data_IF_529317139098
#
_entry.id   IF_529317139098
#
_cell.length_a   1.000
_cell.length_b   1.000
_cell.length_c   1.000
_cell.angle_alpha   90.00
_cell.angle_beta   90.00
_cell.angle_gamma   90.00
#
_symmetry.space_group_name_H-M   'P 1'
#
loop_
_entity.id
_entity.type
_entity.pdbx_description
1 polymer ?
#
# COMPACT_ATOMS: atom_id res chain seq x y z
N UNK A 1 9.23 -26.38 21.17
CA UNK A 1 8.86 -25.07 20.18
C UNK A 1 7.38 -23.92 20.33
N UNK A 2 7.70 -23.00 20.53
CA UNK A 2 6.37 -22.43 20.74
C UNK A 2 5.87 -21.78 19.49
N UNK A 3 4.93 -21.80 18.90
CA UNK A 3 4.41 -22.12 17.82
C UNK A 3 4.07 -19.76 17.43
N UNK A 4 5.01 -19.17 17.48
CA UNK A 4 4.51 -18.08 17.65
C UNK A 4 4.74 -17.12 16.22
N UNK A 5 4.50 -17.52 15.83
CA UNK A 5 4.57 -17.28 13.90
C UNK A 5 3.86 -16.65 14.53
N UNK A 6 4.00 -15.30 13.38
CA UNK A 6 2.48 -14.28 13.37
C UNK A 6 2.13 -14.57 12.09
N UNK A 7 0.61 -13.93 11.83
CA UNK A 7 -0.16 -14.33 10.51
C UNK A 7 0.36 -13.95 9.47
N UNK A 8 1.41 -13.28 9.16
CA UNK A 8 1.74 -12.64 7.79
C UNK A 8 2.81 -13.98 7.35
N UNK A 9 3.84 -14.55 8.62
CA UNK A 9 4.58 -15.77 8.28
C UNK A 9 4.36 -17.31 8.08
N UNK A 10 2.67 -16.54 8.37
CA UNK A 10 1.97 -18.04 8.77
C UNK A 10 1.44 -18.13 7.14
N UNK A 11 0.71 -17.30 6.23
CA UNK A 11 -0.16 -17.24 5.12
C UNK A 11 1.24 -17.12 4.31
N UNK A 12 2.74 -16.73 4.28
CA UNK A 12 3.62 -17.32 3.67
C UNK A 12 4.08 -18.55 3.22
N UNK A 13 4.06 -18.99 4.31
CA UNK A 13 4.51 -20.44 4.43
C UNK A 13 3.34 -21.38 3.62
N UNK A 14 1.77 -21.44 4.12
CA UNK A 14 0.98 -21.71 3.24
C UNK A 14 0.99 -21.45 1.70
N UNK A 15 1.70 -20.52 1.30
CA UNK A 15 1.65 -20.03 -0.33
C UNK A 15 0.08 -19.61 -0.58
N UNK A 16 -0.67 -19.02 0.40
CA UNK A 16 -1.54 -18.54 0.56
C UNK A 16 -1.71 -17.35 -1.09
N UNK A 17 -2.39 -17.49 -1.71
CA UNK A 17 -2.39 -16.71 -2.75
C UNK A 17 -3.03 -14.89 -2.70
N UNK A 18 -2.82 -13.75 -2.98
CA UNK A 18 -3.05 -12.41 -2.47
C UNK A 18 -3.51 -11.89 -3.75
N UNK A 19 -3.91 -12.62 -4.98
CA UNK A 19 -4.74 -11.92 -6.11
C UNK A 19 -6.14 -11.96 -5.64
N UNK A 20 -6.78 -10.39 -6.00
CA UNK A 20 -8.00 -10.03 -5.62
C UNK A 20 -8.48 -9.77 -3.90
N UNK A 21 -7.63 -10.11 -3.55
CA UNK A 21 -7.65 -9.46 -1.67
C UNK A 21 -7.62 -8.19 -1.98
N UNK A 22 -7.00 -7.40 -2.48
CA UNK A 22 -7.31 -6.03 -2.43
C UNK A 22 -8.84 -5.24 -2.22
N UNK A 23 -8.97 -4.50 -1.34
CA UNK A 23 -10.44 -4.05 -0.66
C UNK A 23 -10.80 -2.87 -1.84
N UNK A 24 -12.07 -3.36 -1.93
CA UNK A 24 -13.02 -2.37 -3.05
C UNK A 24 -12.69 -1.14 -2.43
N UNK A 25 -12.06 0.00 -2.78
CA UNK A 25 -12.04 1.22 -3.00
C UNK A 25 -11.81 1.95 -4.06
N UNK A 26 -13.03 3.10 -4.34
CA UNK A 26 -12.66 3.71 -5.75
C UNK A 26 -12.66 5.16 -5.23
N UNK A 27 -12.27 5.64 -4.21
CA UNK A 27 -12.17 6.95 -3.53
C UNK A 27 -11.34 6.77 -2.27
N UNK A 28 -10.14 7.16 -2.37
CA UNK A 28 -9.30 7.08 -1.12
C UNK A 28 -9.28 8.81 -0.88
N UNK A 29 -9.70 9.02 0.56
CA UNK A 29 -8.76 9.77 1.61
C UNK A 29 -8.03 9.93 2.22
N UNK A 30 -6.56 10.57 2.55
CA UNK A 30 -5.75 10.20 2.66
C UNK A 30 -5.40 11.68 3.68
N UNK A 31 -5.85 11.22 5.03
CA UNK A 31 -5.11 12.23 5.75
C UNK A 31 -5.01 12.26 6.78
N UNK A 32 -3.76 13.20 7.08
CA UNK A 32 -2.45 13.58 8.17
C UNK A 32 -3.17 12.98 9.07
N UNK A 33 -3.02 12.05 10.37
CA UNK A 33 -2.91 12.62 11.20
C UNK A 33 -2.01 12.71 12.86
N UNK A 34 -1.50 13.22 13.15
CA UNK A 34 -0.35 13.06 13.79
C UNK A 34 -0.09 12.06 15.87
N UNK A 35 -1.64 12.20 16.20
CA UNK A 35 -2.16 11.38 17.11
C UNK A 35 -1.57 10.42 16.76
N UNK A 36 -1.92 9.43 18.05
CA UNK A 36 -1.81 7.92 18.48
C UNK A 36 -2.94 7.13 17.36
N UNK A 37 -2.94 6.32 17.11
CA UNK A 37 -3.67 5.68 16.71
C UNK A 37 -4.28 4.20 16.98
N UNK A 38 -5.16 4.71 17.23
CA UNK A 38 -6.26 3.41 18.09
C UNK A 38 -6.20 1.86 17.16
N UNK A 39 -7.59 1.33 17.74
CA UNK A 39 -7.54 -0.13 16.49
C UNK A 39 -8.18 -0.03 15.52
N UNK A 40 -9.00 1.35 15.86
CA UNK A 40 -9.95 1.94 14.84
C UNK A 40 -9.39 3.53 14.88
N UNK A 41 -8.69 3.91 13.90
CA UNK A 41 -7.90 5.29 13.85
C UNK A 41 -9.20 6.34 13.25
N UNK A 42 -10.09 5.91 12.78
CA UNK A 42 -11.35 6.61 12.44
C UNK A 42 -12.26 7.27 13.31
N UNK A 43 -12.41 6.00 14.32
CA UNK A 43 -13.48 6.15 14.57
C UNK A 43 -13.30 6.99 16.40
N UNK A 44 -11.82 6.47 16.89
CA UNK A 44 -11.12 6.84 18.21
C UNK A 44 -10.06 7.44 17.90
N UNK A 45 -9.94 8.69 17.82
CA UNK A 45 -8.94 9.59 17.81
C UNK A 45 -9.50 11.14 18.71
N UNK A 46 -8.61 11.88 18.27
CA UNK A 46 -8.58 13.56 19.07
C UNK A 46 -9.47 14.34 18.39
N UNK A 47 -9.63 14.18 16.93
CA UNK A 47 -10.43 14.77 15.87
C UNK A 47 -11.38 15.37 16.85
N UNK A 48 -11.95 16.94 16.37
CA UNK A 48 -12.82 17.63 17.03
C UNK A 48 -14.75 16.76 16.69
N UNK A 49 -15.44 16.77 17.42
CA UNK A 49 -16.79 16.06 17.10
C UNK A 49 -17.67 16.32 15.49
N UNK A 50 -16.92 17.64 14.79
CA UNK A 50 -17.63 18.54 13.62
C UNK A 50 -16.99 17.46 12.90
N UNK A 51 -14.91 17.73 12.90
CA UNK A 51 -14.46 17.08 11.76
C UNK A 51 -14.69 15.27 11.78
N UNK A 52 -15.35 14.48 12.72
CA UNK A 52 -15.90 13.13 13.27
C UNK A 52 -17.13 13.16 12.14
N UNK A 53 -18.16 14.30 12.27
CA UNK A 53 -19.61 14.24 12.00
C UNK A 53 -19.31 14.51 9.78
N UNK A 54 -18.16 15.30 9.81
CA UNK A 54 -17.90 15.73 8.37
C UNK A 54 -17.53 14.45 7.75
N UNK A 55 -16.47 13.59 8.39
CA UNK A 55 -15.75 12.52 7.94
C UNK A 55 -17.11 11.43 7.75
N UNK A 56 -18.21 11.27 8.72
CA UNK A 56 -19.12 10.38 8.97
C UNK A 56 -20.32 10.90 7.67
N UNK A 57 -20.53 11.88 7.68
CA UNK A 57 -21.62 12.55 6.47
C UNK A 57 -20.81 12.33 4.63
N UNK A 58 -19.56 12.64 5.06
CA UNK A 58 -18.54 12.86 3.89
C UNK A 58 -18.97 11.32 3.13
N UNK A 59 -18.56 10.38 3.84
CA UNK A 59 -18.74 9.19 3.46
C UNK A 59 -20.41 8.17 3.24
N UNK A 60 -20.89 9.03 3.73
CA UNK A 60 -22.03 8.36 3.56
C UNK A 60 -22.57 8.81 2.13
N UNK A 61 -23.16 10.37 2.47
CA UNK A 61 -23.00 10.67 0.69
C UNK A 61 -22.66 10.20 -0.57
N UNK A 62 -21.64 9.60 -0.25
CA UNK A 62 -20.75 8.96 -1.32
C UNK A 62 -21.05 7.57 -1.54
N UNK A 63 -21.46 6.99 -0.42
CA UNK A 63 -21.93 5.38 -0.72
C UNK A 63 -23.37 5.31 -1.20
N UNK A 64 -24.11 6.75 -0.79
CA UNK A 64 -25.43 6.65 -1.37
C UNK A 64 -25.33 7.34 -2.99
N UNK A 65 -24.50 7.59 -3.21
CA UNK A 65 -24.17 7.97 -4.70
C UNK A 65 -23.36 7.15 -5.41
N UNK A 66 -23.24 5.24 -4.77
CA UNK A 66 -23.27 4.36 -5.13
C UNK A 66 -21.05 4.29 -5.20
N UNK A 67 -20.53 4.99 -4.60
CA UNK A 67 -19.20 5.01 -4.62
C UNK A 67 -18.90 4.43 -3.27
N UNK A 68 -17.53 3.45 -3.66
CA UNK A 68 -16.72 2.66 -2.49
C UNK A 68 -15.84 4.03 -1.48
N UNK A 69 -15.71 4.59 -0.76
CA UNK A 69 -15.23 5.53 -0.21
C UNK A 69 -14.27 4.75 0.84
N UNK A 70 -13.06 5.15 1.22
CA UNK A 70 -12.30 5.12 2.06
C UNK A 70 -11.22 6.17 2.90
N UNK A 71 -11.69 6.33 3.82
CA UNK A 71 -10.34 7.17 4.44
C UNK A 71 -9.34 6.42 5.68
N UNK A 72 -8.47 7.12 5.21
CA UNK A 72 -7.06 6.40 5.83
C UNK A 72 -6.50 7.39 6.38
N UNK A 73 -6.20 6.94 7.84
CA UNK A 73 -5.17 8.29 8.34
C UNK A 73 -3.51 7.90 7.78
N UNK A 74 -3.07 8.99 8.13
CA UNK A 74 -1.97 9.03 7.49
C UNK A 74 -0.71 10.09 8.19
N UNK A 75 0.58 9.76 8.04
CA UNK A 75 1.25 10.16 8.87
C UNK A 75 2.66 10.42 7.92
N UNK A 76 3.11 11.59 7.66
CA UNK A 76 4.88 11.95 7.00
C UNK A 76 5.53 11.56 7.69
N UNK A 77 7.05 11.52 7.21
CA UNK A 77 8.45 11.82 7.74
C UNK A 77 8.77 13.58 8.12
N UNK A 78 8.29 14.43 7.39
CA UNK A 78 8.08 16.01 7.97
C UNK A 78 7.31 16.31 8.98
N UNK A 79 8.01 17.50 9.47
CA UNK A 79 7.31 17.72 11.30
C UNK A 79 6.04 18.66 10.54
N UNK A 80 4.66 18.18 11.68
CA UNK A 80 3.81 18.92 12.07
C UNK A 80 3.77 20.70 11.62
N UNK A 81 4.94 21.25 11.58
CA UNK A 81 5.08 22.63 11.39
C UNK A 81 4.25 23.01 9.98
N UNK A 82 4.53 22.24 9.53
CA UNK A 82 3.97 22.94 8.13
C UNK A 82 2.39 22.82 7.22
N UNK A 83 1.43 22.41 8.68
CA UNK A 83 0.15 21.98 8.71
C UNK A 83 -0.01 20.47 8.45
N UNK A 84 -1.31 19.77 7.88
CA UNK A 84 -1.55 18.77 7.65
C UNK A 84 -1.88 18.62 6.35
N UNK A 85 -1.03 17.66 6.00
CA UNK A 85 -1.38 17.15 4.42
C UNK A 85 -2.98 16.20 4.00
N UNK A 86 -3.71 16.30 3.05
CA UNK A 86 -4.81 15.45 2.98
C UNK A 86 -4.81 15.57 1.28
N UNK A 87 -4.84 13.64 1.05
CA UNK A 87 -4.76 13.48 -0.32
C UNK A 87 -6.18 13.19 -0.83
N UNK A 88 -6.53 13.18 -1.86
CA UNK A 88 -7.52 12.21 -2.68
C UNK A 88 -7.12 11.58 -3.90
N UNK A 89 -7.72 10.75 -3.90
CA UNK A 89 -7.50 9.75 -5.19
C UNK A 89 -8.37 9.04 -5.78
N UNK A 90 -8.54 9.16 -7.25
CA UNK A 90 -9.66 9.01 -7.83
C UNK A 90 -9.69 9.01 -9.10
N UNK A 91 -10.12 7.84 -9.74
CA UNK A 91 -10.22 7.96 -11.30
C UNK A 91 -8.98 8.32 -11.75
N UNK A 92 -7.76 7.28 -11.20
CA UNK A 92 -6.67 7.31 -11.62
C UNK A 92 -5.73 8.70 -11.91
N UNK A 93 -6.15 9.72 -10.60
CA UNK A 93 -5.89 11.09 -10.42
C UNK A 93 -5.45 10.97 -8.67
N UNK A 94 -4.39 11.44 -8.02
CA UNK A 94 -3.98 11.83 -6.93
C UNK A 94 -3.87 13.53 -6.69
N UNK A 95 -4.69 14.31 -5.23
CA UNK A 95 -4.75 15.50 -5.41
C UNK A 95 -3.88 15.67 -3.99
N UNK A 96 -3.25 16.49 -3.89
CA UNK A 96 -3.04 16.89 -2.02
C UNK A 96 -3.18 18.70 -2.24
N UNK A 97 -3.51 18.78 -0.82
CA UNK A 97 -3.45 19.71 -0.25
C UNK A 97 -3.15 19.66 1.55
N UNK A 98 -2.36 21.11 1.60
CA UNK A 98 -1.92 21.19 2.71
C UNK A 98 -3.18 22.23 3.76
N UNK A 99 -3.48 21.80 5.10
CA UNK A 99 -4.34 22.23 5.90
C UNK A 99 -3.45 22.78 6.80
N UNK A 100 -3.95 23.99 7.56
CA UNK A 100 -3.22 24.72 8.36
C UNK A 100 -4.06 24.13 10.02
N UNK A 101 -5.29 23.83 9.74
CA UNK A 101 -6.42 23.18 11.03
C UNK A 101 -7.24 21.90 9.89
N UNK A 102 -7.56 21.43 11.38
CA UNK A 102 -8.53 19.73 10.62
C UNK A 102 -9.86 21.23 10.26
N UNK A 103 -10.25 22.26 11.12
CA UNK A 103 -11.59 22.87 10.62
C UNK A 103 -11.80 22.83 9.21
N UNK A 104 -10.88 23.50 8.31
CA UNK A 104 -10.78 23.23 7.20
C UNK A 104 -11.55 22.51 6.59
N UNK A 105 -11.20 21.15 6.44
CA UNK A 105 -11.91 19.78 6.24
C UNK A 105 -13.51 20.22 6.58
N UNK A 106 -14.19 20.71 7.35
CA UNK A 106 -15.51 21.47 7.27
C UNK A 106 -16.29 22.26 6.22
N UNK A 107 -15.70 22.39 5.43
CA UNK A 107 -15.61 23.27 3.97
C UNK A 107 -14.83 22.46 2.59
N UNK A 108 -14.51 21.72 2.95
CA UNK A 108 -14.10 20.94 1.99
C UNK A 108 -14.91 19.89 1.37
N UNK A 109 -15.30 19.96 -0.18
CA UNK A 109 -15.99 19.18 -1.03
C UNK A 109 -15.26 18.42 -1.58
N UNK A 110 -15.09 16.95 -1.03
CA UNK A 110 -13.94 16.02 -1.47
C UNK A 110 -14.46 15.26 -3.42
N UNK A 111 -15.42 15.66 -3.93
CA UNK A 111 -15.26 15.72 -4.99
C UNK A 111 -14.80 16.84 -5.88
N UNK A 112 -15.15 18.08 -5.83
CA UNK A 112 -14.86 19.22 -6.44
C UNK A 112 -13.57 20.37 -5.91
N UNK A 113 -13.59 20.39 -5.03
CA UNK A 113 -12.54 20.96 -4.45
C UNK A 113 -11.30 20.71 -4.03
N UNK A 114 -10.04 19.98 -4.55
CA UNK A 114 -9.12 19.15 -4.04
C UNK A 114 -7.78 19.56 -4.86
N UNK A 115 -7.07 20.41 -4.14
CA UNK A 115 -5.44 20.66 -4.40
C UNK A 115 -4.59 20.70 -5.33
N UNK A 116 -3.67 20.15 -4.91
CA UNK A 116 -2.62 20.61 -6.37
C UNK A 116 -2.45 19.27 -7.34
N UNK A 117 -2.47 19.05 -8.41
CA UNK A 117 -2.27 17.61 -8.82
C UNK A 117 -0.86 16.92 -8.99
N UNK A 118 -0.97 15.99 -8.23
CA UNK A 118 0.34 15.12 -7.76
C UNK A 118 0.42 14.24 -9.16
N UNK A 119 1.68 14.31 -10.09
CA UNK A 119 1.99 13.78 -11.46
C UNK A 119 2.95 12.36 -10.95
N UNK A 120 3.50 12.03 -9.93
CA UNK A 120 4.70 11.43 -9.15
C UNK A 120 3.78 10.73 -8.75
N UNK A 121 4.27 9.03 -8.54
CA UNK A 121 3.32 7.74 -7.56
C UNK A 121 3.88 8.66 -6.00
N UNK A 122 3.09 7.77 -5.60
CA UNK A 122 3.24 8.27 -3.83
C UNK A 122 2.20 6.87 -3.13
N UNK A 123 3.49 6.33 -2.09
CA UNK A 123 3.64 5.00 -1.45
C UNK A 123 2.91 5.30 -0.40
N UNK A 124 1.88 4.96 0.27
CA UNK A 124 0.97 4.76 1.90
C UNK A 124 1.31 3.42 2.16
N UNK A 125 2.27 3.20 2.97
CA UNK A 125 2.70 1.85 3.58
C UNK A 125 2.49 1.84 5.46
N UNK A 126 1.35 0.52 5.66
CA UNK A 126 0.40 0.10 6.61
C UNK A 126 1.57 -0.02 7.54
N UNK A 127 1.49 0.81 8.33
CA UNK A 127 2.31 1.00 9.94
C UNK A 127 2.14 0.35 10.89
N UNK A 128 0.27 0.35 10.49
CA UNK A 128 -0.85 -0.06 12.41
C UNK A 128 -0.20 -1.28 13.28
N UNK A 129 0.38 -1.05 14.04
CA UNK A 129 0.63 -1.86 15.19
C UNK A 129 -0.67 -2.22 15.70
N UNK A 130 -1.10 -1.26 16.47
CA UNK A 130 -2.76 -1.74 17.21
C UNK A 130 -3.58 -2.46 16.66
N UNK A 131 -3.85 -2.12 15.24
CA UNK A 131 -4.83 -3.19 14.55
C UNK A 131 -3.91 -4.50 14.81
N UNK A 132 -2.31 -4.65 13.65
CA UNK A 132 -2.13 -5.72 14.09
C UNK A 132 -0.51 -5.29 13.88
N UNK A 133 0.28 -6.94 14.07
CA UNK A 133 1.69 -6.43 15.03
C UNK A 133 2.18 -7.05 13.79
N UNK A 134 1.74 -7.58 12.72
CA UNK A 134 2.76 -7.91 11.47
C UNK A 134 2.86 -6.38 10.71
N UNK A 135 1.78 -5.61 10.68
CA UNK A 135 2.19 -4.34 10.09
C UNK A 135 2.68 -3.24 10.76
N UNK A 136 3.18 -3.24 11.55
CA UNK A 136 4.32 -2.99 12.59
C UNK A 136 5.69 -3.57 11.93
N UNK A 137 5.81 -4.65 12.53
CA UNK A 137 7.06 -5.21 12.77
C UNK A 137 7.70 -4.87 11.09
N UNK A 138 7.06 -5.64 9.76
CA UNK A 138 7.09 -5.18 8.86
C UNK A 138 6.90 -4.14 8.00
N UNK A 139 5.87 -3.31 8.19
CA UNK A 139 5.55 -2.38 7.39
C UNK A 139 6.58 -0.95 8.05
N UNK A 140 6.98 -0.67 9.21
CA UNK A 140 7.87 0.17 9.36
C UNK A 140 9.05 0.07 8.63
N UNK A 141 9.38 -0.95 8.22
CA UNK A 141 10.61 -1.17 7.69
C UNK A 141 11.25 -1.20 5.98
N UNK A 142 10.28 -1.45 5.78
CA UNK A 142 9.33 -0.68 4.12
C UNK A 142 9.43 0.73 3.74
N UNK A 143 8.85 0.99 5.01
CA UNK A 143 8.53 2.42 4.79
C UNK A 143 9.66 3.33 5.03
N UNK A 144 10.68 2.87 5.71
CA UNK A 144 12.10 3.58 5.67
C UNK A 144 12.38 3.15 4.58
N UNK A 145 12.79 2.34 3.97
CA UNK A 145 13.13 2.01 2.43
C UNK A 145 13.09 2.82 1.64
N UNK A 146 11.60 2.78 1.32
CA UNK A 146 10.03 3.65 0.37
C UNK A 146 10.34 5.36 0.53
N UNK A 147 10.91 5.82 1.79
CA UNK A 147 11.05 6.94 2.26
C UNK A 147 12.06 7.67 2.13
N UNK A 148 13.05 6.76 1.63
CA UNK A 148 14.50 7.62 1.14
C UNK A 148 14.30 7.16 -0.30
N UNK A 149 14.44 6.24 -0.81
CA UNK A 149 14.13 6.12 -2.37
C UNK A 149 13.25 7.35 -2.89
N UNK A 150 12.06 7.50 -2.30
CA UNK A 150 10.93 8.29 -2.98
C UNK A 150 10.91 9.91 -2.56
N UNK A 151 12.15 10.23 -2.25
CA UNK A 151 12.50 11.48 -1.75
C UNK A 151 11.29 11.95 -0.89
N UNK A 152 10.72 11.44 0.42
CA UNK A 152 9.30 12.19 0.69
C UNK A 152 8.57 11.44 0.60
N UNK A 153 7.93 11.04 -0.71
CA UNK A 153 6.47 10.57 -1.30
C UNK A 153 6.13 9.05 -0.56
N UNK A 154 6.86 8.60 0.06
CA UNK A 154 6.19 7.61 1.34
C UNK A 154 5.53 7.94 2.52
N UNK A 155 4.84 8.26 2.73
CA UNK A 155 3.87 8.31 3.97
C UNK A 155 3.44 6.43 4.83
N UNK A 156 3.43 6.56 6.24
CA UNK A 156 3.17 5.93 6.68
C UNK A 156 1.30 5.75 7.17
N UNK A 157 0.79 4.46 7.03
CA UNK A 157 -0.86 4.89 6.82
C UNK A 157 -1.63 3.99 7.79
N UNK A 158 -3.00 4.04 8.26
CA UNK A 158 -3.71 3.05 8.66
C UNK A 158 -3.90 1.19 7.96
N UNK A 159 -4.38 0.68 8.64
CA UNK A 159 -4.44 -0.63 8.52
C UNK A 159 -5.25 -0.40 6.52
N UNK A 160 -4.14 -0.83 5.87
CA UNK A 160 -5.05 -1.27 4.70
C UNK A 160 -5.90 -2.51 4.35
N UNK A 161 -5.94 -3.42 5.13
CA UNK A 161 -6.59 -4.76 5.07
C UNK A 161 -5.74 -5.60 4.60
N UNK A 162 -5.53 -6.35 4.86
CA UNK A 162 -4.86 -7.99 4.89
C UNK A 162 -3.76 -8.01 5.59
N UNK A 163 -3.70 -7.87 6.77
CA UNK A 163 -2.19 -8.04 7.64
C UNK A 163 -1.49 -9.47 7.27
N UNK A 164 -2.43 -10.11 6.88
CA UNK A 164 -1.49 -11.22 6.12
C UNK A 164 -0.99 -11.76 5.32
N UNK A 165 -0.85 -10.17 4.72
CA UNK A 165 -0.09 -10.12 3.60
C UNK A 165 0.71 -8.68 3.71
N UNK A 166 1.30 -8.70 4.96
CA UNK A 166 2.22 -7.59 5.24
C UNK A 166 3.47 -8.08 4.45
N UNK A 167 4.49 -6.70 4.95
CA UNK A 167 4.07 -5.43 4.47
C UNK A 167 3.28 -5.12 3.12
N UNK A 168 2.10 -4.32 3.55
CA UNK A 168 0.77 -3.61 2.59
C UNK A 168 1.61 -2.20 2.18
N UNK A 169 1.27 -2.29 1.06
CA UNK A 169 1.84 -0.78 0.44
C UNK A 169 0.63 -0.53 -0.61
N UNK A 170 -0.12 0.51 -0.83
CA UNK A 170 -0.78 1.62 -1.75
C UNK A 170 0.06 2.22 -2.38
N UNK A 171 -0.37 2.20 -3.79
CA UNK A 171 0.58 3.40 -4.76
C UNK A 171 -0.53 3.85 -5.31
N UNK A 172 -0.55 5.40 -5.12
CA UNK A 172 -1.45 6.08 -5.99
C UNK A 172 -0.68 7.00 -6.69
N UNK A 173 -1.31 7.60 -7.79
CA UNK A 173 -2.55 7.45 -8.21
C UNK A 173 -2.51 6.11 -9.41
N UNK A 174 -2.47 4.88 -9.01
CA UNK A 174 -2.12 3.93 -9.89
C UNK A 174 -3.51 2.79 -9.05
N UNK A 175 -3.82 2.90 -8.25
CA UNK A 175 -4.80 2.76 -6.82
C UNK A 175 -4.91 1.81 -7.05
N UNK A 176 -3.66 0.46 -6.60
CA UNK A 176 -3.17 -1.02 -6.47
C UNK A 176 -2.80 -0.92 -5.06
N UNK A 177 -3.44 -1.97 -4.78
CA UNK A 177 -2.63 -1.93 -3.63
C UNK A 177 -1.36 -3.41 -3.87
N UNK A 178 -0.64 -3.86 -3.00
CA UNK A 178 0.48 -4.71 -3.02
C UNK A 178 0.60 -5.09 -1.69
N UNK A 179 1.03 -6.88 -1.48
CA UNK A 179 1.24 -7.24 -0.42
C UNK A 179 2.61 -7.82 -0.43
N UNK A 180 3.35 -8.11 0.56
CA UNK A 180 4.25 -9.04 1.22
C UNK A 180 5.90 -8.03 0.50
N UNK A 181 5.67 -6.83 0.21
CA UNK A 181 6.68 -6.11 -0.39
C UNK A 181 7.92 -5.76 1.22
N UNK A 182 7.84 -6.57 1.66
CA UNK A 182 9.77 -6.47 2.59
C UNK A 182 10.49 -5.49 1.89
N UNK A 183 11.02 -5.13 3.03
CA UNK A 183 12.35 -4.10 3.18
C UNK A 183 13.23 -4.26 1.97
N UNK A 184 13.58 -5.93 1.41
CA UNK A 184 14.81 -6.43 0.70
C UNK A 184 13.89 -6.67 -0.50
N UNK A 185 12.80 -6.33 -0.80
CA UNK A 185 12.55 -6.39 -1.83
C UNK A 185 11.98 -4.76 -2.34
N UNK A 186 12.31 -4.26 -1.46
CA UNK A 186 11.57 -2.92 -1.53
C UNK A 186 11.86 -1.58 -2.77
N UNK A 187 13.44 -1.93 -2.75
CA UNK A 187 14.08 -1.21 -4.03
C UNK A 187 13.40 -1.90 -5.43
N UNK A 188 13.56 -3.06 -5.45
CA UNK A 188 13.33 -3.30 -6.60
C UNK A 188 11.75 -3.28 -7.18
N UNK A 189 10.72 -3.54 -5.91
CA UNK A 189 9.41 -2.67 -6.24
C UNK A 189 9.18 -1.15 -6.69
N UNK A 190 10.39 -0.29 -5.96
CA UNK A 190 10.00 1.20 -6.13
C UNK A 190 10.69 1.47 -7.97
N UNK A 191 11.65 0.83 -8.24
CA UNK A 191 12.11 0.94 -9.12
C UNK A 191 10.76 0.52 -10.88
N UNK A 192 10.35 -0.88 -10.24
CA UNK A 192 9.26 -1.22 -11.19
C UNK A 192 8.11 -0.05 -11.83
N UNK A 193 7.96 0.05 -10.03
CA UNK A 193 6.49 1.23 -10.19
C UNK A 193 6.89 2.83 -10.73
N UNK A 194 8.12 3.11 -10.30
CA UNK A 194 8.59 4.24 -11.35
C UNK A 194 8.90 4.45 -12.51
N UNK A 195 9.16 2.96 -12.70
CA UNK A 195 9.07 2.29 -14.21
C UNK A 195 7.69 2.57 -15.34
N UNK A 196 6.55 3.19 -14.49
CA UNK A 196 5.47 2.77 -14.66
C UNK A 196 4.94 1.75 -15.04
N UNK A 197 5.69 0.31 -14.31
CA UNK A 197 4.87 -0.81 -14.79
C UNK A 197 4.50 -1.53 -13.38
N UNK A 198 3.87 -2.62 -13.58
CA UNK A 198 2.87 -3.11 -12.59
C UNK A 198 4.19 -4.49 -11.59
N UNK A 199 4.10 -3.97 -10.63
CA UNK A 199 4.79 -5.23 -9.67
C UNK A 199 4.14 -6.51 -9.21
N UNK A 200 4.03 -7.40 -10.36
CA UNK A 200 2.61 -8.45 -10.48
C UNK A 200 3.33 -9.20 -9.39
N UNK A 201 4.17 -9.88 -9.05
CA UNK A 201 4.18 -10.92 -7.66
C UNK A 201 3.60 -10.56 -6.37
N UNK A 202 4.15 -8.64 -6.38
CA UNK A 202 3.24 -8.52 -4.92
C UNK A 202 1.41 -7.93 -5.05
N UNK A 203 1.00 -7.87 -6.17
CA UNK A 203 -0.08 -7.46 -6.52
C UNK A 203 -1.17 -7.80 -6.05
N UNK A 204 -1.78 -7.31 -4.95
CA UNK A 204 -3.27 -7.79 -4.28
C UNK A 204 -4.09 -7.59 -5.41
N UNK A 205 -4.42 -6.29 -6.13
CA UNK A 205 -4.81 -5.73 -6.93
C UNK A 205 -5.58 -4.71 -7.29
N UNK A 206 -6.16 -3.99 -8.00
CA UNK A 206 -6.61 -2.41 -8.10
C UNK A 206 -7.52 -2.77 -7.53
N UNK A 207 -7.50 -1.43 -6.22
CA UNK A 207 -9.00 -1.10 -5.76
C UNK A 207 -10.10 -1.25 -5.78
N UNK A 208 -10.34 0.24 -7.21
CA UNK A 208 -11.62 0.55 -7.76
C UNK A 208 -12.11 -0.89 -8.28
N UNK A 209 -11.62 -2.50 -8.73
CA UNK A 209 -12.18 -3.32 -9.23
C UNK A 209 -12.51 -4.08 -7.86
N UNK A 210 -13.78 -5.12 -8.10
CA UNK A 210 -14.31 -6.25 -7.38
C UNK A 210 -13.73 -7.06 -7.71
N UNK A 211 -13.39 -8.68 -6.20
CA UNK A 211 -12.25 -8.70 -6.15
C UNK A 211 -12.01 -10.12 -7.97
N UNK A 212 -12.90 -10.18 -8.44
CA UNK A 212 -12.64 -11.04 -9.71
C UNK A 212 -12.07 -10.56 -11.03
N UNK A 213 -12.63 -9.02 -11.23
CA UNK A 213 -11.94 -8.08 -11.85
C UNK A 213 -10.35 -7.82 -11.56
N UNK A 214 -10.02 -7.81 -10.88
CA UNK A 214 -8.12 -7.83 -9.92
C UNK A 214 -7.61 -8.99 -10.06
N UNK A 215 -8.60 -10.48 -9.55
CA UNK A 215 -7.97 -11.35 -10.67
C UNK A 215 -7.45 -11.56 -11.99
N UNK A 216 -8.86 -11.08 -12.80
CA UNK A 216 -8.78 -10.99 -14.42
C UNK A 216 -7.42 -10.33 -14.95
N UNK A 217 -7.73 -8.67 -14.04
CA UNK A 217 -6.16 -8.10 -14.46
C UNK A 217 -4.87 -8.23 -13.89
N UNK A 218 -4.49 -8.96 -13.00
CA UNK A 218 -3.31 -9.91 -12.78
C UNK A 218 -3.29 -10.89 -13.78
N UNK A 219 -4.04 -12.07 -14.00
CA UNK A 219 -4.07 -12.92 -15.12
C UNK A 219 -3.58 -11.91 -16.52
N UNK A 220 -4.07 -11.44 -16.82
CA UNK A 220 -3.86 -10.57 -17.68
C UNK A 220 -2.11 -9.72 -17.93
N UNK A 221 -1.99 -9.18 -16.96
CA UNK A 221 -0.40 -8.28 -16.82
C UNK A 221 0.72 -9.71 -16.60
N UNK A 222 0.14 -11.13 -16.18
CA UNK A 222 1.40 -12.19 -16.21
C UNK A 222 1.82 -12.61 -17.63
N UNK A 223 0.18 -12.50 -18.34
CA UNK A 223 0.82 -13.07 -19.44
C UNK A 223 1.33 -12.18 -20.70
N UNK A 224 1.05 -10.97 -20.45
CA UNK A 224 2.00 -10.12 -21.16
C UNK A 224 3.34 -9.15 -20.74
N UNK A 225 3.23 -9.88 -19.63
CA UNK A 225 4.70 -10.04 -19.08
C UNK A 225 5.54 -11.67 -19.27
N UNK A 226 5.60 -12.09 -20.15
CA UNK A 226 5.60 -13.81 -20.47
C UNK A 226 6.94 -14.33 -19.34
N UNK A 227 6.92 -15.44 -19.26
CA UNK A 227 7.35 -15.92 -18.06
C UNK A 227 8.74 -15.69 -17.75
N UNK A 228 8.94 -14.64 -15.93
CA UNK A 228 10.07 -14.29 -15.92
C UNK A 228 10.46 -16.06 -15.19
N UNK A 229 10.68 -16.98 -16.27
CA UNK A 229 11.81 -18.07 -15.27
C UNK A 229 13.03 -17.34 -14.28
N UNK A 230 12.55 -17.30 -13.16
CA UNK A 230 13.89 -17.25 -11.89
C UNK A 230 14.74 -18.43 -12.37
N UNK A 231 16.10 -17.88 -13.09
CA UNK A 231 17.31 -18.87 -13.29
C UNK A 231 17.60 -18.72 -11.82
N UNK A 232 16.96 -19.97 -11.23
CA UNK A 232 18.30 -20.53 -9.88
C UNK A 232 19.39 -20.48 -10.71
N UNK A 233 20.11 -19.72 -10.45
CA UNK A 233 21.62 -19.97 -10.26
C UNK A 233 22.49 -20.57 -9.42
N UNK A 234 21.95 -21.41 -9.74
CA UNK A 234 22.62 -23.08 -9.00
C UNK A 234 24.29 -22.67 -9.99
N UNK A 235 24.75 -22.28 -9.22
CA UNK A 235 26.72 -22.05 -9.28
C UNK A 235 27.19 -23.65 -8.96
N UNK A 236 26.91 -24.53 -9.68
CA UNK A 236 27.93 -25.65 -10.09
C UNK A 236 28.93 -25.37 -10.99
N UNK A 237 29.99 -24.64 -10.90
CA UNK A 237 30.99 -25.06 -11.15
C UNK A 237 32.59 -24.49 -10.49
N UNK A 238 32.99 -25.22 -9.40
CA UNK A 238 34.46 -25.86 -9.55
C UNK A 238 34.73 -26.99 -8.77
N UNK A 239 34.76 -27.97 -9.81
CA UNK A 239 36.29 -28.73 -9.83
C UNK A 239 36.63 -29.56 -10.66
N UNK A 240 37.07 -29.09 -12.18
CA UNK A 240 37.76 -29.74 -12.73
C UNK A 240 38.75 -31.06 -12.01
N UNK A 241 38.57 -31.96 -13.10
CA UNK A 241 40.08 -33.03 -12.82
C UNK A 241 39.70 -33.93 -13.84
N UNK A 242 39.69 -33.89 -15.50
CA UNK A 242 40.94 -34.33 -15.92
C UNK A 242 40.94 -35.86 -15.53
N UNK A 243 40.59 -36.43 -16.54
CA UNK A 243 41.46 -37.59 -17.77
C UNK A 243 41.06 -38.45 -18.63
N UNK A 244 41.42 -38.53 -19.91
CA UNK A 244 40.82 -39.10 -21.08
C UNK A 244 41.06 -40.67 -21.35
N UNK A 245 40.12 -41.18 -21.93
CA UNK A 245 40.37 -42.43 -22.93
C UNK A 245 40.16 -43.94 -21.87
N UNK A 246 39.50 -45.19 -22.05
CA UNK A 246 38.92 -45.78 -23.08
C UNK A 246 38.33 -46.90 -23.28
N UNK A 247 37.53 -46.92 -24.59
CA UNK A 247 36.59 -48.43 -24.63
C UNK A 247 37.45 -49.43 -24.66
N UNK A 248 36.48 -50.74 -24.60
CA UNK A 248 36.57 -51.77 -24.55
C UNK A 248 37.38 -52.37 -23.05
#
# INVERSE_FOLDING_TARGET
MSNDQDCSTFSLAQGESMRGTAPRVDLWILLEFTGLWAHDPIKSNSLSTDIQFWINRTLDLLREGGRFPRVQMIRGSRSARSGYSIFIAESGQLRHQILHSYDELIDLDVCKDIGDLVESNTYFVCTHGTRDRCCAKYGHRTWVVLSELSNGRAWQCSHLGGHRFAPNVLVLPQARLYGRVHAESAANFFRVIENQEIATVHLRGRSEFKPEEQVREIGIELVRGGPIQIRESCSKDKLKTVYPFMET
#
